data_IF_190344840746
#
_entry.id   IF_190344840746
#
_cell.length_a   1.000
_cell.length_b   1.000
_cell.length_c   1.000
_cell.angle_alpha   90.00
_cell.angle_beta   90.00
_cell.angle_gamma   90.00
#
_symmetry.space_group_name_H-M   'P 1'
#
loop_
_entity.id
_entity.type
_entity.pdbx_description
1 polymer ?
#
# COMPACT_ATOMS: atom_id res chain seq x y z
N UNK A 1 3.30 -34.20 28.27
CA UNK A 1 3.44 -34.02 26.16
C UNK A 1 2.15 -32.97 26.77
N UNK A 2 1.87 -31.44 27.11
CA UNK A 2 1.11 -30.39 26.99
C UNK A 2 1.41 -29.82 25.80
N UNK A 3 0.74 -30.37 24.38
CA UNK A 3 1.17 -29.36 23.37
C UNK A 3 -0.07 -27.93 23.53
N UNK A 4 0.58 -26.62 23.98
CA UNK A 4 -0.51 -25.66 24.29
C UNK A 4 -0.39 -25.35 22.47
N UNK A 5 -1.78 -25.15 22.17
CA UNK A 5 -2.75 -24.65 21.13
C UNK A 5 -2.27 -23.03 21.70
N UNK A 6 -1.32 -22.30 20.51
CA UNK A 6 -1.49 -20.91 20.66
C UNK A 6 -3.30 -20.45 19.88
N UNK A 7 -4.19 -20.54 21.14
CA UNK A 7 -5.09 -19.96 20.46
C UNK A 7 -4.78 -18.61 19.68
N UNK A 8 -4.48 -18.13 18.50
CA UNK A 8 -4.85 -17.38 18.07
C UNK A 8 -6.02 -16.29 18.37
N UNK A 9 -5.51 -15.19 19.50
CA UNK A 9 -7.11 -14.46 19.55
C UNK A 9 -7.10 -13.77 18.02
N UNK A 10 -8.06 -13.68 17.96
CA UNK A 10 -8.45 -13.11 16.29
C UNK A 10 -8.39 -11.32 16.44
N UNK A 11 -7.46 -10.72 16.44
CA UNK A 11 -7.96 -9.39 16.17
C UNK A 11 -8.80 -8.40 15.81
N UNK A 12 -9.87 -8.23 16.55
CA UNK A 12 -10.83 -7.84 16.39
C UNK A 12 -11.19 -7.36 15.04
N UNK A 13 -9.98 -6.69 14.40
CA UNK A 13 -10.21 -5.59 13.30
C UNK A 13 -10.19 -6.63 11.75
N UNK A 14 -9.80 -7.39 12.15
CA UNK A 14 -9.31 -7.86 10.55
C UNK A 14 -10.69 -9.13 10.10
N UNK A 15 -10.54 -8.75 8.40
CA UNK A 15 -12.16 -9.44 7.77
C UNK A 15 -12.17 -9.98 7.95
N UNK A 16 -10.79 -10.88 7.49
CA UNK A 16 -10.80 -12.59 7.09
C UNK A 16 -10.47 -13.24 8.33
N UNK A 17 -10.46 -12.84 9.60
CA UNK A 17 -10.76 -13.60 10.46
C UNK A 17 -12.43 -13.67 11.12
N UNK A 18 -12.94 -12.71 10.31
CA UNK A 18 -14.30 -12.49 10.84
C UNK A 18 -15.33 -13.38 10.57
N UNK A 19 -16.52 -13.71 10.93
CA UNK A 19 -17.66 -14.34 10.17
C UNK A 19 -18.90 -13.46 10.14
N UNK A 20 -19.63 -14.07 8.88
CA UNK A 20 -20.85 -13.32 8.14
C UNK A 20 -22.16 -12.73 9.44
N UNK A 21 -21.85 -14.03 10.48
CA UNK A 21 -22.67 -13.26 11.97
C UNK A 21 -22.48 -12.01 12.33
N UNK A 22 -21.03 -11.93 12.97
CA UNK A 22 -20.02 -10.86 13.37
C UNK A 22 -20.56 -9.53 12.71
N UNK A 23 -20.81 -9.12 11.12
CA UNK A 23 -21.00 -8.25 10.65
C UNK A 23 -22.19 -8.04 10.28
N UNK A 24 -23.20 -8.54 10.87
CA UNK A 24 -24.67 -8.01 10.19
C UNK A 24 -24.88 -6.75 10.80
N UNK A 25 -23.96 -5.93 12.14
CA UNK A 25 -24.38 -4.55 12.24
C UNK A 25 -23.30 -3.40 12.52
N UNK A 26 -22.87 -4.22 11.11
CA UNK A 26 -21.15 -3.53 10.77
C UNK A 26 -21.68 -1.84 10.77
N UNK A 27 -21.13 -1.26 11.15
CA UNK A 27 -21.38 0.55 10.72
C UNK A 27 -20.25 1.33 10.21
N UNK A 28 -18.80 0.93 10.17
CA UNK A 28 -17.91 1.79 10.19
C UNK A 28 -16.93 1.22 8.77
N UNK A 29 -15.95 1.68 8.68
CA UNK A 29 -15.37 1.38 7.25
C UNK A 29 -14.47 0.11 7.55
N UNK A 30 -14.14 -0.39 6.13
CA UNK A 30 -12.93 -1.17 5.66
C UNK A 30 -11.95 -1.02 5.16
N UNK A 31 -10.84 -1.02 5.53
CA UNK A 31 -9.25 -0.79 4.78
C UNK A 31 -9.73 -1.85 4.06
N UNK A 32 -8.70 -1.35 2.81
CA UNK A 32 -7.92 -2.60 2.31
C UNK A 32 -6.77 -1.98 1.19
N UNK A 33 -5.98 -2.84 2.27
CA UNK A 33 -4.19 -2.28 1.53
C UNK A 33 -4.37 -2.74 -0.15
N UNK A 34 -3.76 -2.00 -0.67
CA UNK A 34 -3.62 -1.97 -2.11
C UNK A 34 -1.91 -1.96 -2.28
N UNK A 35 -1.08 -3.17 -2.66
CA UNK A 35 0.03 -3.07 -2.94
C UNK A 35 0.56 -3.56 -4.46
N UNK A 36 1.81 -3.88 -4.34
CA UNK A 36 2.26 -4.62 -5.58
C UNK A 36 2.72 -6.08 -5.04
N UNK A 37 3.56 -6.43 -6.17
CA UNK A 37 4.46 -7.89 -6.34
C UNK A 37 5.46 -7.26 -7.46
N UNK A 38 6.34 -6.46 -7.09
CA UNK A 38 7.22 -5.74 -7.91
C UNK A 38 8.95 -5.64 -7.48
N UNK A 39 9.66 -5.31 -8.14
CA UNK A 39 10.92 -5.31 -7.72
C UNK A 39 11.79 -4.06 -6.57
N UNK A 40 12.03 -4.19 -5.39
CA UNK A 40 12.67 -3.20 -4.81
C UNK A 40 13.94 -3.44 -4.96
N UNK A 41 15.05 -3.09 -5.74
CA UNK A 41 16.33 -3.38 -5.57
C UNK A 41 16.64 -4.74 -5.29
N UNK A 42 18.00 -4.74 -5.22
CA UNK A 42 18.13 -6.04 -4.69
C UNK A 42 18.43 -6.34 -3.49
N UNK A 43 17.55 -5.83 -2.69
CA UNK A 43 17.46 -5.78 -0.52
C UNK A 43 16.66 -5.77 -0.49
N UNK A 44 15.57 -5.49 -0.48
CA UNK A 44 13.77 -5.38 -0.19
C UNK A 44 13.19 -6.55 -0.90
N UNK A 45 12.33 -7.20 -0.13
CA UNK A 45 11.63 -8.10 -0.77
C UNK A 45 10.58 -7.66 -2.14
N UNK A 46 10.04 -8.85 -3.10
CA UNK A 46 8.50 -7.71 -3.54
C UNK A 46 7.71 -7.17 -3.37
N UNK A 47 7.16 -8.15 -2.28
CA UNK A 47 6.02 -7.66 -1.56
C UNK A 47 6.04 -6.32 -0.62
N UNK A 48 6.78 -5.78 -0.53
CA UNK A 48 7.39 -4.18 -0.20
C UNK A 48 6.17 -3.13 0.08
N UNK A 49 5.71 -3.04 -0.85
CA UNK A 49 4.57 -2.26 -1.09
C UNK A 49 3.12 -2.78 -0.56
N UNK A 50 2.89 -4.01 -0.20
CA UNK A 50 1.58 -4.63 0.00
C UNK A 50 2.02 -4.76 1.49
N UNK A 51 3.38 -5.14 2.25
CA UNK A 51 3.55 -4.79 3.39
C UNK A 51 3.32 -3.53 4.43
N UNK A 52 3.73 -2.29 3.84
CA UNK A 52 3.74 -1.17 4.13
C UNK A 52 1.89 -0.86 3.78
N UNK A 53 1.45 -1.10 2.83
CA UNK A 53 0.16 -0.80 2.88
C UNK A 53 -0.77 -1.14 3.80
N UNK A 54 -0.50 -2.92 4.35
CA UNK A 54 -1.29 -3.69 4.96
C UNK A 54 -0.64 -3.19 6.59
N UNK A 55 0.37 -2.57 6.83
CA UNK A 55 1.07 -2.21 8.28
C UNK A 55 0.13 -0.94 8.29
N UNK A 56 0.24 -0.45 7.41
CA UNK A 56 -0.48 1.38 8.09
C UNK A 56 -1.84 0.74 7.90
N UNK A 57 -2.29 0.39 7.63
CA UNK A 57 -3.78 -0.20 7.81
C UNK A 57 -4.35 -0.75 8.82
N UNK A 58 -3.35 -1.64 9.37
CA UNK A 58 -3.76 -2.16 10.71
C UNK A 58 -3.34 -1.11 11.49
N UNK A 59 -2.01 -0.10 11.73
CA UNK A 59 -1.89 1.05 12.46
C UNK A 59 -3.64 1.94 12.73
N UNK A 60 -3.79 1.98 11.73
CA UNK A 60 -5.34 3.02 11.30
C UNK A 60 -6.38 2.06 11.91
N UNK A 61 -6.39 0.78 11.93
CA UNK A 61 -8.17 0.29 12.63
C UNK A 61 -7.78 0.36 13.92
N UNK A 62 -6.08 0.35 14.64
CA UNK A 62 -5.75 0.45 15.77
C UNK A 62 -6.19 1.86 16.34
N UNK A 63 -6.05 2.68 15.62
CA UNK A 63 -6.19 4.06 16.37
C UNK A 63 -7.99 4.71 15.38
N UNK A 64 -8.42 4.24 15.25
CA UNK A 64 -10.08 4.02 14.56
C UNK A 64 -10.93 2.71 14.72
N UNK A 65 -11.47 2.24 16.81
CA UNK A 65 -11.36 1.82 16.71
C UNK A 65 -13.03 1.16 15.79
N UNK A 66 -13.57 -0.40 15.51
CA UNK A 66 -14.38 -0.12 14.60
C UNK A 66 -13.81 -0.58 13.20
N UNK A 67 -13.26 0.08 12.90
CA UNK A 67 -12.58 -0.16 11.28
C UNK A 67 -12.53 -1.70 10.55
N UNK A 68 -12.22 -2.24 10.06
CA UNK A 68 -11.84 -3.58 9.59
C UNK A 68 -10.50 -3.75 8.68
N UNK A 69 -9.90 -4.33 8.80
CA UNK A 69 -8.86 -4.53 7.90
C UNK A 69 -8.62 -5.72 6.77
N UNK A 70 -9.29 -5.50 5.17
CA UNK A 70 -9.36 -6.61 4.43
C UNK A 70 -7.67 -7.24 3.83
N UNK A 71 -7.78 -8.74 4.00
CA UNK A 71 -7.21 -8.55 2.98
C UNK A 71 -6.21 -8.75 1.72
N UNK A 72 -4.87 -8.31 1.94
CA UNK A 72 -4.47 -6.97 0.88
C UNK A 72 -4.86 -7.37 -0.26
N UNK A 73 -4.61 -6.61 -1.79
CA UNK A 73 -4.59 -6.57 -2.97
C UNK A 73 -3.11 -6.61 -3.02
N UNK A 74 -2.50 -8.17 -3.35
CA UNK A 74 -1.11 -7.96 -3.14
C UNK A 74 -0.55 -7.49 -4.78
N UNK A 75 -1.42 -8.18 -5.62
CA UNK A 75 -0.91 -7.80 -7.43
C UNK A 75 -1.59 -6.49 -7.29
N UNK A 76 -0.57 -5.73 -8.01
CA UNK A 76 -0.96 -4.29 -8.69
C UNK A 76 -0.52 -3.52 -10.15
N UNK A 77 -0.52 -2.50 -10.48
CA UNK A 77 0.06 -2.06 -11.90
C UNK A 77 1.03 -1.63 -11.95
N UNK A 78 1.89 -2.40 -12.05
CA UNK A 78 3.84 -2.61 -11.62
C UNK A 78 4.49 -2.58 -13.30
N UNK A 79 3.61 -2.00 -14.44
CA UNK A 79 4.37 -2.44 -15.81
C UNK A 79 5.62 -1.77 -15.93
N UNK A 80 6.06 -1.08 -15.05
CA UNK A 80 7.30 0.18 -15.72
C UNK A 80 8.68 -0.76 -14.48
N UNK A 81 7.81 -1.78 -13.89
CA UNK A 81 9.18 -2.84 -12.98
C UNK A 81 9.57 -3.94 -14.10
N UNK A 82 8.43 -4.42 -15.15
CA UNK A 82 8.59 -5.49 -15.88
C UNK A 82 9.79 -6.10 -15.97
N UNK A 83 11.05 -5.42 -16.07
CA UNK A 83 12.42 -5.56 -16.95
C UNK A 83 12.86 -6.48 -16.29
N UNK A 84 12.25 -6.87 -14.52
CA UNK A 84 13.53 -7.09 -13.70
C UNK A 84 12.54 -8.34 -13.21
N UNK A 85 12.73 -9.72 -13.23
CA UNK A 85 12.52 -10.45 -12.20
C UNK A 85 11.78 -10.85 -11.25
N UNK A 86 10.69 -11.56 -11.06
CA UNK A 86 10.03 -11.45 -9.61
C UNK A 86 8.61 -10.44 -9.81
N UNK A 87 8.75 -9.35 -10.98
CA UNK A 87 8.15 -8.63 -10.80
C UNK A 87 6.50 -9.03 -11.53
N UNK A 88 5.10 -9.04 -11.15
CA UNK A 88 4.48 -9.79 -11.44
C UNK A 88 3.12 -8.41 -11.80
N UNK A 89 2.82 -7.64 -12.49
CA UNK A 89 1.92 -6.63 -13.10
C UNK A 89 0.77 -7.24 -13.44
N UNK A 90 -0.34 -7.37 -12.54
CA UNK A 90 -1.64 -7.19 -13.47
C UNK A 90 -2.84 -6.12 -14.09
N UNK A 91 -1.76 -5.12 -14.60
CA UNK A 91 -2.14 -3.98 -15.54
C UNK A 91 -3.26 -2.84 -14.84
N UNK A 92 -3.34 -2.22 -15.09
CA UNK A 92 -4.46 -1.09 -15.06
C UNK A 92 -5.49 -1.39 -14.88
N UNK A 93 -6.04 -2.45 -15.95
CA UNK A 93 -7.48 -2.42 -16.17
C UNK A 93 -7.76 -4.00 -15.00
N UNK A 94 -6.90 -4.71 -15.46
CA UNK A 94 -7.49 -5.51 -14.34
C UNK A 94 -7.58 -5.16 -12.55
N UNK A 95 -6.32 -4.17 -12.66
CA UNK A 95 -7.00 -3.58 -11.11
C UNK A 95 -7.72 -3.28 -10.95
N UNK A 96 -8.14 -1.93 -12.05
CA UNK A 96 -9.37 -1.27 -12.24
C UNK A 96 -10.83 -2.03 -11.70
N UNK A 97 -10.76 -3.35 -12.83
CA UNK A 97 -11.74 -4.07 -12.64
C UNK A 97 -11.94 -4.99 -11.06
N UNK A 98 -11.14 -5.18 -10.43
CA UNK A 98 -10.59 -5.64 -8.99
C UNK A 98 -11.67 -4.72 -7.96
N UNK A 99 -10.70 -3.67 -7.99
CA UNK A 99 -11.50 -2.35 -7.30
C UNK A 99 -12.82 -2.35 -7.33
N UNK A 100 -13.46 -1.83 -8.55
CA UNK A 100 -14.47 -1.90 -8.63
C UNK A 100 -15.63 -3.00 -8.24
N UNK A 101 -15.19 -3.68 -8.25
CA UNK A 101 -16.02 -5.19 -7.72
C UNK A 101 -16.26 -5.54 -6.32
N UNK A 102 -14.59 -4.92 -5.36
CA UNK A 102 -14.24 -4.67 -4.31
C UNK A 102 -15.51 -4.10 -4.21
N UNK A 103 -15.60 -2.54 -4.44
CA UNK A 103 -16.05 -1.53 -3.87
C UNK A 103 -17.80 -1.77 -3.75
N UNK A 104 -18.64 -2.60 -4.77
CA UNK A 104 -19.28 -2.64 -4.98
C UNK A 104 -19.77 -4.05 -4.37
N UNK A 105 -19.37 -5.20 -4.00
CA UNK A 105 -19.60 -5.74 -3.21
C UNK A 105 -19.55 -4.82 -1.49
N UNK A 106 -18.54 -4.98 -1.12
CA UNK A 106 -18.15 -4.26 0.52
C UNK A 106 -19.37 -3.31 0.61
N UNK A 107 -19.70 -2.49 -0.47
CA UNK A 107 -20.34 -1.31 -0.15
C UNK A 107 -22.09 -1.77 0.19
N UNK A 108 -22.43 -2.95 -0.09
CA UNK A 108 -23.77 -3.57 0.09
C UNK A 108 -23.73 -3.85 1.98
N UNK A 109 -22.97 -4.01 2.16
CA UNK A 109 -23.12 -4.11 3.79
C UNK A 109 -21.86 -3.41 4.76
N UNK A 110 -20.69 -2.33 4.48
CA UNK A 110 -19.85 -1.97 4.57
C UNK A 110 -20.55 -0.27 3.63
N UNK A 111 -21.11 0.72 5.24
CA UNK A 111 -21.16 2.38 4.75
C UNK A 111 -20.34 3.30 3.95
N UNK A 112 -18.64 2.46 4.21
CA UNK A 112 -17.45 3.31 3.52
C UNK A 112 -16.33 2.19 3.55
N UNK A 113 -15.69 2.22 2.75
CA UNK A 113 -14.33 1.18 2.06
C UNK A 113 -13.39 2.81 2.03
N UNK A 114 -12.24 2.43 2.82
CA UNK A 114 -10.89 3.45 2.01
C UNK A 114 -10.08 1.87 1.40
N UNK A 115 -9.41 2.56 0.62
CA UNK A 115 -7.91 1.92 -0.78
C UNK A 115 -6.85 2.52 0.04
N UNK A 116 -6.24 1.77 0.91
CA UNK A 116 -4.79 2.67 1.28
C UNK A 116 -3.82 2.07 0.68
N UNK A 117 -3.14 3.10 -0.30
CA UNK A 117 -2.11 2.00 -1.52
C UNK A 117 -0.67 2.90 -1.04
N UNK A 118 -0.03 1.38 -1.49
CA UNK A 118 1.17 1.43 -1.18
C UNK A 118 2.41 1.67 -2.42
N UNK A 119 1.98 1.42 -3.69
CA UNK A 119 2.02 1.14 -5.35
C UNK A 119 1.91 2.49 -5.83
N UNK A 120 2.93 3.91 -6.52
CA UNK A 120 2.50 4.88 -7.05
C UNK A 120 1.74 4.08 -8.52
N UNK A 121 2.23 3.61 -9.07
CA UNK A 121 1.87 2.69 -10.37
C UNK A 121 0.08 2.54 -10.34
N UNK A 122 -0.40 2.05 -8.82
CA UNK A 122 -1.58 2.01 -9.12
C UNK A 122 -2.58 3.25 -8.86
N UNK A 123 -2.26 4.43 -8.87
CA UNK A 123 -2.92 5.82 -8.57
C UNK A 123 -3.65 5.55 -9.97
N UNK A 124 -3.76 5.10 -11.15
CA UNK A 124 -4.29 4.92 -12.34
C UNK A 124 -5.54 4.61 -12.40
N UNK A 125 -5.65 3.54 -11.75
CA UNK A 125 -6.68 1.93 -11.69
C UNK A 125 -7.38 2.90 -10.01
N UNK A 126 -6.50 3.11 -8.91
CA UNK A 126 -7.37 3.91 -7.88
C UNK A 126 -8.19 4.61 -7.99
N UNK A 127 -7.67 6.06 -8.91
CA UNK A 127 -8.85 6.93 -9.11
C UNK A 127 -10.06 6.70 -10.08
N UNK A 128 -9.54 5.96 -11.44
CA UNK A 128 -10.78 5.77 -12.05
C UNK A 128 -11.87 4.59 -11.40
N UNK A 129 -11.74 3.89 -10.46
CA UNK A 129 -12.52 2.76 -10.13
C UNK A 129 -12.95 3.77 -8.83
N UNK A 130 -12.40 4.80 -8.10
CA UNK A 130 -13.06 5.34 -7.05
C UNK A 130 -13.81 6.08 -7.65
N UNK A 131 -13.48 7.37 -8.89
CA UNK A 131 -14.84 7.84 -9.64
C UNK A 131 -15.81 7.21 -9.81
N UNK A 132 -15.69 6.01 -10.47
CA UNK A 132 -16.90 5.08 -10.56
C UNK A 132 -17.88 5.02 -9.76
N UNK A 133 -17.11 4.11 -9.00
CA UNK A 133 -17.80 4.20 -7.25
C UNK A 133 -18.92 4.95 -6.90
N UNK A 134 -18.03 6.16 -6.65
CA UNK A 134 -19.13 7.78 -6.28
C UNK A 134 -19.75 8.09 -6.88
N UNK A 135 -19.75 7.98 -8.69
CA UNK A 135 -20.91 8.00 -9.30
C UNK A 135 -21.56 7.13 -9.38
N UNK A 136 -21.13 5.90 -8.42
CA UNK A 136 -22.79 5.11 -8.43
C UNK A 136 -23.04 5.24 -7.18
N UNK A 137 -23.21 6.11 -6.20
CA UNK A 137 -23.32 6.80 -4.92
C UNK A 137 -22.54 5.60 -3.39
N UNK A 138 -21.76 4.86 -3.80
CA UNK A 138 -20.72 4.85 -3.22
C UNK A 138 -19.90 5.22 -2.30
N UNK A 139 -19.70 5.22 -0.97
CA UNK A 139 -19.08 6.02 -0.03
C UNK A 139 -17.42 5.67 0.10
N UNK A 140 -16.78 5.70 -1.27
CA UNK A 140 -15.53 4.82 -1.29
C UNK A 140 -14.35 5.90 -1.55
N UNK A 141 -12.99 5.72 -0.69
CA UNK A 141 -11.85 6.81 -0.85
C UNK A 141 -10.83 5.95 -0.84
N UNK A 142 -9.34 6.26 -1.33
CA UNK A 142 -8.17 5.85 -1.76
C UNK A 142 -7.57 7.29 -0.75
N UNK A 143 -6.36 6.59 -0.11
CA UNK A 143 -5.01 7.43 0.58
C UNK A 143 -3.85 6.68 0.03
N UNK A 144 -3.00 7.66 0.20
CA UNK A 144 -1.33 6.70 -0.42
C UNK A 144 -0.66 7.32 0.95
N UNK A 145 0.18 5.93 0.87
CA UNK A 145 1.19 5.54 2.38
C UNK A 145 2.42 6.19 2.00
N UNK A 146 2.27 7.71 0.96
CA UNK A 146 3.91 8.11 1.08
C UNK A 146 4.11 8.94 1.84
N UNK A 147 5.22 9.75 2.55
CA UNK A 147 5.30 10.90 2.97
C UNK A 147 5.99 11.85 2.19
N UNK A 148 5.72 13.19 2.43
CA UNK A 148 6.46 14.20 2.22
C UNK A 148 7.95 14.20 1.81
N UNK A 149 8.58 14.78 0.66
CA UNK A 149 9.91 14.27 0.61
C UNK A 149 10.54 13.11 0.67
N UNK A 150 9.72 11.92 0.25
CA UNK A 150 10.49 10.48 0.33
C UNK A 150 10.63 10.35 -1.29
N UNK A 151 12.01 9.77 -0.74
CA UNK A 151 12.37 8.73 -2.35
C UNK A 151 11.16 8.20 -3.10
N UNK A 152 11.69 7.90 -4.70
CA UNK A 152 10.49 7.43 -5.38
C UNK A 152 10.26 6.05 -5.06
N UNK A 153 11.58 4.59 -4.64
CA UNK A 153 11.12 3.73 -5.47
C UNK A 153 12.71 3.55 -4.40
N UNK A 154 11.92 2.10 -3.78
CA UNK A 154 13.56 1.14 -2.47
C UNK A 154 14.48 1.95 -2.29
N UNK A 155 14.10 3.15 -1.62
CA UNK A 155 15.26 3.98 -1.54
C UNK A 155 15.55 3.75 -0.24
N UNK A 156 15.95 5.46 0.51
CA UNK A 156 16.03 5.61 1.87
C UNK A 156 14.78 5.43 2.76
N UNK A 157 13.32 6.04 2.03
CA UNK A 157 11.78 5.39 2.69
C UNK A 157 11.38 4.55 2.96
N UNK A 158 11.70 3.59 1.84
CA UNK A 158 10.81 2.23 2.07
C UNK A 158 11.86 1.00 3.03
N UNK A 159 13.22 1.42 2.19
CA UNK A 159 14.04 0.71 3.29
C UNK A 159 14.23 0.86 4.49
N UNK A 160 13.91 1.70 5.22
CA UNK A 160 13.70 2.43 6.57
C UNK A 160 12.40 1.72 7.29
N UNK A 161 11.59 2.12 6.55
CA UNK A 161 10.03 1.43 6.96
C UNK A 161 10.53 -0.12 7.08
N UNK A 162 11.34 -0.79 6.29
CA UNK A 162 11.04 -2.61 6.00
C UNK A 162 11.76 -2.78 7.42
N UNK A 163 12.98 -2.12 7.29
CA UNK A 163 14.25 -2.46 8.60
C UNK A 163 13.31 -2.28 10.00
N UNK A 164 12.41 -1.43 10.15
CA UNK A 164 11.32 -1.12 11.12
C UNK A 164 10.41 -2.22 11.68
N UNK A 165 9.56 -2.75 10.25
CA UNK A 165 8.50 -3.74 10.35
C UNK A 165 8.94 -4.96 10.16
N UNK A 166 10.34 -4.99 9.51
CA UNK A 166 10.14 -6.88 9.29
C UNK A 166 12.34 -6.80 8.59
N UNK A 167 13.03 -6.20 9.22
CA UNK A 167 14.17 -5.86 9.82
C UNK A 167 14.75 -7.23 8.64
N UNK A 168 14.37 -8.93 9.60
CA UNK A 168 14.69 -9.73 8.86
C UNK A 168 15.12 -10.23 7.45
N UNK A 169 13.69 -9.39 6.84
CA UNK A 169 13.77 -9.47 5.23
C UNK A 169 14.44 -8.25 4.56
N UNK A 170 15.17 -7.34 5.20
CA UNK A 170 15.87 -6.18 4.33
C UNK A 170 17.58 -6.97 4.28
N UNK A 171 18.25 -7.48 2.75
CA UNK A 171 19.33 -7.79 2.71
C UNK A 171 20.14 -6.67 2.83
N UNK A 172 20.40 -5.80 4.06
CA UNK A 172 21.83 -5.06 4.55
C UNK A 172 23.14 -5.44 3.78
N UNK A 173 23.59 -6.14 3.23
CA UNK A 173 24.82 -7.07 2.40
C UNK A 173 24.38 -6.45 0.58
N UNK A 174 23.25 -6.39 0.58
CA UNK A 174 22.77 -6.14 -1.13
C UNK A 174 22.53 -4.79 -1.34
N UNK A 175 22.51 -3.57 -0.39
CA UNK A 175 22.33 -2.67 -0.53
C UNK A 175 22.96 -2.07 -1.48
N UNK A 176 21.89 -1.01 -2.22
CA UNK A 176 23.13 -0.48 -3.73
C UNK A 176 22.52 1.32 -3.82
N UNK A 177 22.56 2.31 -4.06
CA UNK A 177 22.36 3.31 -4.14
C UNK A 177 22.10 3.18 -5.95
N UNK A 178 20.99 3.75 -6.31
CA UNK A 178 20.23 4.24 -7.28
C UNK A 178 20.40 5.50 -7.74
N UNK A 179 18.87 6.15 -8.62
CA UNK A 179 19.10 6.95 -9.51
C UNK A 179 18.43 7.93 -8.48
N UNK A 180 19.32 8.66 -8.05
CA UNK A 180 18.68 9.95 -7.35
C UNK A 180 17.91 11.00 -7.38
N UNK A 181 18.10 11.08 -8.96
CA UNK A 181 16.83 12.44 -9.50
C UNK A 181 15.71 12.64 -9.65
N UNK A 182 15.21 13.63 -9.72
CA UNK A 182 13.68 13.78 -9.47
C UNK A 182 12.88 12.94 -10.24
N UNK A 183 11.57 12.61 -9.74
CA UNK A 183 11.12 11.37 -10.48
C UNK A 183 10.88 12.35 -11.63
N UNK A 184 10.18 13.56 -11.78
CA UNK A 184 9.72 14.25 -13.16
C UNK A 184 10.68 14.20 -13.92
N UNK A 185 11.78 13.83 -13.35
CA UNK A 185 13.15 14.45 -14.62
C UNK A 185 12.85 12.72 -15.34
N UNK A 186 12.90 11.95 -14.27
CA UNK A 186 13.12 10.46 -15.27
C UNK A 186 12.08 9.71 -15.50
N UNK A 187 10.65 10.70 -15.22
CA UNK A 187 9.69 9.82 -15.80
C UNK A 187 9.51 10.26 -17.73
N UNK A 188 9.65 10.76 -18.30
CA UNK A 188 10.31 10.98 -19.75
C UNK A 188 10.68 9.30 -20.30
N UNK A 189 11.92 8.90 -19.51
CA UNK A 189 12.45 7.94 -19.92
C UNK A 189 11.56 6.91 -19.44
N UNK A 190 11.19 6.73 -18.27
CA UNK A 190 10.76 5.50 -17.70
C UNK A 190 9.26 5.45 -18.52
N UNK A 191 8.93 6.12 -19.27
CA UNK A 191 7.20 5.92 -19.67
C UNK A 191 7.93 5.17 -21.14
N UNK A 192 8.94 5.09 -21.63
CA UNK A 192 9.80 4.48 -23.10
C UNK A 192 10.01 3.08 -22.79
N UNK A 193 10.80 2.79 -21.50
CA UNK A 193 11.77 1.73 -21.23
C UNK A 193 11.66 1.33 -19.59
N UNK A 194 10.47 1.96 -18.78
CA UNK A 194 10.35 1.14 -17.74
C UNK A 194 11.39 1.82 -16.34
N UNK A 195 11.95 1.54 -15.42
CA UNK A 195 12.52 1.54 -14.42
C UNK A 195 14.24 1.16 -14.85
N UNK A 196 13.99 -0.45 -15.86
CA UNK A 196 15.21 -0.37 -16.28
C UNK A 196 16.12 0.85 -17.05
N UNK A 197 15.27 1.54 -17.72
CA UNK A 197 15.75 2.41 -18.09
C UNK A 197 16.53 3.80 -17.27
N UNK A 198 16.38 3.98 -16.52
CA UNK A 198 16.68 5.08 -15.41
C UNK A 198 17.93 4.75 -14.49
N UNK A 199 17.49 3.12 -14.14
CA UNK A 199 18.25 2.60 -13.10
C UNK A 199 18.61 1.22 -13.06
N UNK A 200 19.66 1.00 -13.19
CA UNK A 200 20.53 -0.74 -13.35
C UNK A 200 19.85 -1.43 -12.20
N UNK A 201 20.03 -1.13 -10.76
CA UNK A 201 19.43 -2.06 -9.87
C UNK A 201 17.96 -1.96 -9.10
N UNK A 202 17.35 -0.93 -9.99
CA UNK A 202 16.00 -0.70 -9.71
C UNK A 202 15.34 0.39 -8.78
N UNK A 203 16.40 0.82 -8.10
CA UNK A 203 16.68 1.71 -6.74
C UNK A 203 16.33 3.27 -7.54
N UNK A 204 14.99 3.88 -7.21
CA UNK A 204 14.92 5.19 -7.31
C UNK A 204 14.91 6.29 -6.06
N UNK A 205 15.89 6.23 -5.54
CA UNK A 205 16.75 7.06 -3.98
C UNK A 205 18.14 6.13 -3.55
N UNK A 206 18.39 6.75 -2.39
CA UNK A 206 20.07 5.98 -2.35
C UNK A 206 19.34 5.10 -0.37
N UNK A 207 19.15 4.09 -0.68
CA UNK A 207 18.78 2.98 0.68
C UNK A 207 19.98 3.46 1.76
N UNK A 208 21.33 3.32 1.60
CA UNK A 208 22.24 3.53 2.24
C UNK A 208 22.31 4.56 2.95
N UNK A 209 21.77 5.34 3.37
CA UNK A 209 21.42 5.74 4.68
C UNK A 209 20.26 5.40 5.38
N UNK A 210 19.53 4.27 4.85
CA UNK A 210 18.18 4.09 5.79
C UNK A 210 18.61 3.55 7.17
N UNK A 211 17.87 3.43 8.31
CA UNK A 211 17.71 3.24 9.47
C UNK A 211 16.41 2.47 10.20
N UNK A 212 16.31 1.77 10.83
CA UNK A 212 15.10 1.56 11.45
C UNK A 212 14.64 2.69 12.47
N UNK A 213 15.43 3.62 12.77
CA UNK A 213 15.00 4.69 13.81
C UNK A 213 14.32 5.38 12.80
N UNK A 214 14.44 6.15 11.36
CA UNK A 214 13.95 7.21 10.75
C UNK A 214 12.94 5.78 10.55
N UNK A 215 12.73 4.59 10.16
CA UNK A 215 11.96 4.15 9.68
C UNK A 215 11.11 4.19 10.43
N UNK A 216 10.81 4.01 12.09
CA UNK A 216 9.71 4.08 13.38
C UNK A 216 9.19 5.53 12.56
N UNK A 217 9.89 6.55 12.82
CA UNK A 217 9.30 7.67 12.52
C UNK A 217 8.26 8.17 10.97
N UNK A 218 8.85 7.75 10.18
CA UNK A 218 8.74 7.94 8.57
C UNK A 218 7.17 6.55 8.80
N UNK A 219 7.22 5.45 9.27
CA UNK A 219 5.50 4.66 9.69
C UNK A 219 4.85 5.83 10.02
N UNK A 220 5.15 6.23 11.53
CA UNK A 220 3.97 7.31 12.21
C UNK A 220 3.75 8.52 11.16
N UNK A 221 4.83 9.11 10.40
CA UNK A 221 4.18 9.72 9.68
C UNK A 221 3.11 9.74 8.94
N UNK A 222 3.72 8.56 7.85
CA UNK A 222 2.42 7.52 7.12
C UNK A 222 1.07 7.37 7.83
N UNK A 223 1.08 6.90 8.58
CA UNK A 223 0.00 6.60 9.52
C UNK A 223 -1.18 7.73 10.20
N UNK A 224 -0.31 9.00 10.89
CA UNK A 224 -0.68 9.92 11.15
C UNK A 224 -1.60 10.78 10.07
N UNK A 225 -0.96 10.79 9.12
CA UNK A 225 -1.42 11.74 8.13
C UNK A 225 -2.54 11.05 7.62
N UNK A 226 -2.90 9.44 7.49
CA UNK A 226 -3.68 8.46 6.70
C UNK A 226 -4.78 8.85 7.64
N UNK A 227 -4.32 8.69 9.52
CA UNK A 227 -5.36 8.69 10.47
C UNK A 227 -6.02 10.51 10.27
N UNK A 228 -5.43 11.86 9.81
CA UNK A 228 -6.02 12.91 9.89
C UNK A 228 -7.05 12.65 8.73
N UNK A 229 -6.38 12.47 7.33
CA UNK A 229 -7.32 12.34 6.27
C UNK A 229 -8.61 11.25 6.37
N UNK A 230 -8.75 10.13 7.21
CA UNK A 230 -9.50 9.12 7.35
C UNK A 230 -10.57 9.94 8.33
N UNK A 231 -9.95 10.90 9.58
CA UNK A 231 -11.00 11.42 10.24
C UNK A 231 -11.76 12.72 9.64
N UNK A 232 -11.02 13.25 8.29
CA UNK A 232 -11.93 14.57 7.67
C UNK A 232 -12.47 13.72 6.56
N UNK A 233 -12.71 12.70 6.29
CA UNK A 233 -12.95 12.20 5.36
C UNK A 233 -13.50 12.87 3.75
N UNK A 234 -12.62 13.78 3.59
CA UNK A 234 -12.75 14.72 2.27
C UNK A 234 -12.52 14.37 1.36
N UNK A 235 -12.66 13.43 0.04
CA UNK A 235 -12.77 12.86 -0.71
C UNK A 235 -12.18 13.96 -2.11
N UNK A 236 -11.36 14.11 -2.75
CA UNK A 236 -11.70 15.08 -3.63
C UNK A 236 -12.31 14.66 -5.45
N UNK A 237 -12.26 15.11 -6.34
CA UNK A 237 -12.86 14.63 -7.49
C UNK A 237 -12.45 13.08 -7.94
N UNK A 238 -11.07 13.06 -7.09
CA UNK A 238 -10.41 11.48 -8.07
C UNK A 238 -10.43 10.49 -6.92
N UNK A 239 -11.46 10.94 -5.63
CA UNK A 239 -11.65 9.99 -4.85
C UNK A 239 -10.68 9.92 -3.52
N UNK A 240 -9.18 11.23 -3.74
CA UNK A 240 -8.29 11.06 -2.79
C UNK A 240 -8.62 11.56 -1.78
N UNK A 241 -8.73 11.10 -0.11
CA UNK A 241 -8.03 11.55 0.72
C UNK A 241 -7.10 12.79 1.13
N UNK A 242 -7.91 14.23 1.58
CA UNK A 242 -6.82 15.00 1.25
C UNK A 242 -6.84 15.64 2.96
#
# INVERSE_FOLDING_TARGET
MNSAYHRHVPHRSELGSSTSGQLHQFSSAVLVPVGSCEQHGPHLPLDTDTRIAAAVSSALAQRHPGYLVAPPVAYGASGEHESFPGTVSIGQDALHGVLVEFGRSACRWAPRVLLVNGHGGNVGALRSATRLLRYEGRDVAWSSCSVPGGDAHAGHTETSVLLYLSPSDVLMDRIRPGNSAPLAELMPRMRHGGVAAVSEVGVLGDPTTATAVDGARLFDEMVTACSERVTRWSPDADGMLR
#
